data_IF_227380906176
#
_entry.id   IF_227380906176
#
_cell.length_a   1.000
_cell.length_b   1.000
_cell.length_c   1.000
_cell.angle_alpha   90.00
_cell.angle_beta   90.00
_cell.angle_gamma   90.00
#
_symmetry.space_group_name_H-M   'P 1'
#
loop_
_entity.id
_entity.type
_entity.pdbx_description
1 polymer ?
#
# COMPACT_ATOMS: atom_id res chain seq x y z
N UNK A 1 -26.29 9.87 23.35
CA UNK A 1 -26.45 10.49 22.15
C UNK A 1 -26.11 9.92 20.80
N UNK A 2 -27.34 9.81 20.38
CA UNK A 2 -27.33 8.55 18.93
C UNK A 2 -26.83 9.29 18.08
N UNK A 3 -25.86 8.61 17.54
CA UNK A 3 -25.05 8.80 16.26
C UNK A 3 -26.08 9.35 15.31
N UNK A 4 -25.74 10.31 14.32
CA UNK A 4 -26.30 11.62 13.59
C UNK A 4 -26.90 10.41 12.42
N UNK A 5 -27.66 10.03 12.18
CA UNK A 5 -28.30 9.21 10.75
C UNK A 5 -27.36 9.23 9.85
N UNK A 6 -26.81 8.11 9.51
CA UNK A 6 -25.94 8.32 7.96
C UNK A 6 -26.22 8.88 7.01
N UNK A 7 -25.89 10.12 6.39
CA UNK A 7 -26.16 11.22 5.24
C UNK A 7 -26.99 9.83 4.03
N UNK A 8 -26.00 8.54 4.29
CA UNK A 8 -26.66 7.98 2.93
C UNK A 8 -28.00 6.70 3.18
N UNK A 9 -28.84 7.89 2.54
CA UNK A 9 -30.21 7.11 2.78
C UNK A 9 -30.11 6.28 1.60
N UNK A 10 -30.51 4.78 2.07
CA UNK A 10 -30.75 3.50 1.05
C UNK A 10 -31.02 3.68 0.01
N UNK A 11 -31.32 4.53 -1.10
CA UNK A 11 -31.49 4.34 -2.56
C UNK A 11 -30.35 5.15 -3.08
N UNK A 12 -29.41 5.75 -2.47
CA UNK A 12 -27.53 6.23 -3.25
C UNK A 12 -26.86 4.81 -3.65
N UNK A 13 -26.60 5.35 -5.09
CA UNK A 13 -25.96 3.92 -5.41
C UNK A 13 -24.32 4.74 -5.32
N UNK A 14 -23.31 3.89 -4.54
CA UNK A 14 -21.94 4.11 -4.42
C UNK A 14 -21.67 3.52 -5.90
N UNK A 15 -20.52 3.97 -6.16
CA UNK A 15 -19.78 3.19 -7.51
C UNK A 15 -18.32 2.92 -6.51
N UNK A 16 -18.39 1.87 -6.49
CA UNK A 16 -17.11 1.23 -5.67
C UNK A 16 -16.70 0.54 -6.84
N UNK A 17 -15.29 1.21 -6.94
CA UNK A 17 -14.08 0.91 -7.68
C UNK A 17 -12.74 1.05 -7.73
N UNK A 18 -11.86 1.36 -9.22
CA UNK A 18 -10.59 1.69 -8.89
C UNK A 18 -10.36 2.93 -10.13
N UNK A 19 -10.46 3.96 -9.28
CA UNK A 19 -9.79 5.45 -9.92
C UNK A 19 -8.70 5.85 -10.53
N UNK A 20 -8.81 6.29 -11.82
CA UNK A 20 -8.01 6.69 -12.46
C UNK A 20 -7.58 8.16 -12.82
N UNK A 21 -6.24 8.37 -12.38
CA UNK A 21 -6.19 10.01 -12.33
C UNK A 21 -4.84 10.17 -13.33
N UNK A 22 -4.83 11.32 -14.10
CA UNK A 22 -3.85 11.85 -14.85
C UNK A 22 -3.15 12.96 -14.09
N UNK A 23 -2.07 12.26 -14.24
CA UNK A 23 -1.07 13.60 -13.39
C UNK A 23 -0.68 14.89 -13.92
N UNK A 24 -1.16 15.78 -13.75
CA UNK A 24 -0.97 17.54 -14.05
C UNK A 24 -0.02 18.27 -12.54
N UNK A 25 1.14 18.43 -13.23
CA UNK A 25 2.10 19.06 -12.04
C UNK A 25 1.70 20.20 -11.59
N UNK A 26 0.93 20.84 -10.80
CA UNK A 26 0.69 22.26 -9.85
C UNK A 26 1.94 22.95 -9.30
N UNK A 27 3.15 22.04 -9.04
CA UNK A 27 3.96 22.97 -8.37
C UNK A 27 5.26 22.64 -9.30
N UNK A 28 6.16 23.63 -9.67
CA UNK A 28 7.42 23.56 -10.50
C UNK A 28 8.40 22.21 -9.86
N UNK A 29 8.24 22.42 -8.52
CA UNK A 29 9.98 21.21 -8.15
C UNK A 29 8.78 20.67 -7.08
N UNK A 30 8.11 19.32 -7.16
CA UNK A 30 7.83 18.61 -5.96
C UNK A 30 8.77 17.96 -5.56
N UNK A 31 8.58 17.81 -4.26
CA UNK A 31 9.64 16.92 -3.10
C UNK A 31 8.72 15.97 -2.53
N UNK A 32 9.67 15.48 -1.71
CA UNK A 32 9.19 14.03 -0.92
C UNK A 32 8.23 13.03 -1.53
N UNK A 33 7.34 12.90 -0.93
CA UNK A 33 6.59 11.89 -1.30
C UNK A 33 5.31 12.47 -2.72
N UNK A 34 5.31 13.56 -2.91
CA UNK A 34 4.89 13.91 -4.38
C UNK A 34 5.97 13.94 -5.94
N UNK A 35 7.04 13.62 -5.59
CA UNK A 35 8.18 13.82 -6.28
C UNK A 35 8.26 11.83 -6.29
N UNK A 36 8.36 11.10 -5.30
CA UNK A 36 8.40 9.90 -5.96
C UNK A 36 7.01 9.44 -6.76
N UNK A 37 5.87 9.77 -5.86
CA UNK A 37 4.59 9.72 -6.30
C UNK A 37 4.43 10.01 -8.44
N UNK A 38 5.15 10.95 -8.77
CA UNK A 38 5.39 11.73 -9.88
C UNK A 38 6.17 10.98 -10.65
N UNK A 39 7.57 10.52 -10.12
CA UNK A 39 8.02 9.54 -10.97
C UNK A 39 7.48 8.26 -10.90
N UNK A 40 7.23 7.07 -10.40
CA UNK A 40 6.25 6.22 -10.60
C UNK A 40 5.10 6.39 -11.66
N UNK A 41 4.14 7.75 -11.32
CA UNK A 41 3.69 7.85 -12.62
C UNK A 41 4.05 7.89 -14.33
N UNK A 42 5.10 7.88 -14.29
CA UNK A 42 5.94 8.69 -15.61
C UNK A 42 6.20 9.90 -15.95
N UNK A 43 5.78 10.52 -14.51
CA UNK A 43 5.92 12.28 -14.81
C UNK A 43 4.77 13.00 -15.23
N UNK A 44 4.82 14.26 -15.63
CA UNK A 44 3.64 15.18 -15.78
C UNK A 44 2.58 14.54 -17.42
N UNK A 45 1.43 14.36 -17.05
CA UNK A 45 0.58 13.69 -18.23
C UNK A 45 0.67 11.88 -17.51
N UNK A 46 1.47 11.39 -17.22
CA UNK A 46 1.53 9.82 -16.28
C UNK A 46 -0.05 9.70 -15.84
N UNK A 47 -0.37 8.43 -15.69
CA UNK A 47 -1.55 7.51 -14.76
C UNK A 47 -1.17 7.45 -13.28
N UNK A 48 -2.11 7.69 -12.92
CA UNK A 48 -1.95 6.50 -11.39
C UNK A 48 -3.44 6.55 -11.51
N UNK A 49 -3.72 5.03 -10.46
CA UNK A 49 -5.04 4.54 -10.29
C UNK A 49 -4.95 4.08 -8.63
N UNK A 50 -6.11 4.29 -8.08
CA UNK A 50 -5.98 4.64 -6.77
C UNK A 50 -7.69 4.30 -6.32
N UNK A 51 -7.52 3.76 -4.47
CA UNK A 51 -9.35 3.62 -4.39
C UNK A 51 -9.43 4.75 -3.50
N UNK A 52 -10.57 4.85 -3.22
CA UNK A 52 -11.21 5.45 -2.30
C UNK A 52 -10.82 4.91 -0.94
N UNK A 53 -10.66 6.05 -0.04
CA UNK A 53 -10.70 6.32 1.52
C UNK A 53 -11.38 6.92 2.03
N UNK A 54 -12.02 8.00 1.32
CA UNK A 54 -13.17 8.44 2.22
C UNK A 54 -14.58 8.46 1.71
N UNK A 55 -15.43 8.02 2.67
CA UNK A 55 -16.78 7.88 2.12
C UNK A 55 -17.73 8.57 2.22
N UNK A 56 -17.42 9.82 3.01
CA UNK A 56 -18.12 10.81 2.88
C UNK A 56 -17.87 12.17 2.19
N UNK A 57 -17.28 12.28 1.19
CA UNK A 57 -16.76 13.04 0.08
C UNK A 57 -16.81 12.37 -1.08
N UNK A 58 -17.22 13.28 -2.54
CA UNK A 58 -17.18 12.59 -3.62
C UNK A 58 -16.25 13.68 -4.45
N UNK A 59 -16.03 12.88 -5.84
CA UNK A 59 -15.60 13.55 -6.63
C UNK A 59 -16.19 13.20 -8.19
N UNK A 60 -16.26 14.02 -8.75
CA UNK A 60 -17.05 14.13 -10.02
C UNK A 60 -16.06 13.53 -11.74
N UNK A 61 -16.10 12.53 -12.45
CA UNK A 61 -15.75 12.63 -13.53
C UNK A 61 -15.34 13.49 -14.28
N UNK A 62 -13.77 13.85 -14.61
CA UNK A 62 -13.41 14.76 -15.43
C UNK A 62 -12.77 16.16 -13.90
N UNK A 63 -13.26 16.17 -12.80
CA UNK A 63 -12.68 17.05 -11.89
C UNK A 63 -11.16 16.86 -11.63
N UNK A 64 -10.84 18.10 -11.86
CA UNK A 64 -9.63 18.76 -11.59
C UNK A 64 -9.36 19.24 -9.86
N UNK A 65 -8.60 18.30 -9.16
CA UNK A 65 -8.11 18.94 -7.68
C UNK A 65 -6.28 18.92 -8.16
N UNK A 66 -6.70 19.73 -6.57
CA UNK A 66 -5.06 19.68 -6.05
C UNK A 66 -4.67 18.88 -4.95
N UNK A 67 -4.11 17.61 -4.37
CA UNK A 67 -4.25 16.77 -3.77
C UNK A 67 -2.88 17.19 -2.99
N UNK A 68 -2.56 16.71 -1.28
CA UNK A 68 -1.95 16.83 -0.67
C UNK A 68 -1.38 15.12 -0.98
N UNK A 69 -0.06 14.90 -1.15
CA UNK A 69 0.73 13.50 -0.91
C UNK A 69 1.34 12.86 -0.44
N UNK A 70 0.63 11.80 0.70
CA UNK A 70 1.13 11.46 2.11
C UNK A 70 1.83 10.08 1.74
N UNK A 71 3.09 9.74 2.27
CA UNK A 71 3.44 8.41 2.51
C UNK A 71 3.21 8.00 3.73
N UNK A 72 1.91 6.96 3.64
CA UNK A 72 1.34 6.34 4.58
C UNK A 72 2.40 5.34 5.52
N UNK A 73 3.74 4.69 5.08
CA UNK A 73 4.46 4.41 5.53
C UNK A 73 5.45 4.74 6.71
N UNK A 74 5.34 6.26 6.48
CA UNK A 74 6.19 7.22 6.94
C UNK A 74 5.27 7.81 7.90
N UNK A 75 4.23 8.46 7.65
CA UNK A 75 3.41 9.13 8.14
C UNK A 75 1.93 8.81 8.28
N UNK A 76 1.67 7.94 8.82
CA UNK A 76 -0.42 6.92 8.91
C UNK A 76 -1.09 8.12 9.14
N UNK A 77 -0.79 9.34 10.19
CA UNK A 77 -1.46 10.21 10.70
C UNK A 77 -1.98 11.55 9.36
N UNK A 78 -1.35 11.29 7.93
CA UNK A 78 -1.08 12.02 7.36
C UNK A 78 -2.41 12.16 6.56
N UNK A 79 -3.02 11.21 6.69
CA UNK A 79 -4.59 10.78 6.10
C UNK A 79 -5.50 10.95 6.85
N UNK A 80 -6.11 11.83 7.10
CA UNK A 80 -7.57 12.03 8.60
C UNK A 80 -8.22 10.65 8.25
N UNK A 81 -8.79 10.06 7.18
CA UNK A 81 -9.49 8.98 6.84
C UNK A 81 -9.45 8.07 7.40
N UNK A 82 -7.65 7.39 8.12
CA UNK A 82 -7.40 6.53 9.25
C UNK A 82 -7.60 6.84 10.48
N UNK A 83 -7.72 7.80 10.83
CA UNK A 83 -7.95 8.02 11.96
C UNK A 83 -7.36 9.14 12.68
N UNK A 84 -7.16 9.03 14.15
CA UNK A 84 -6.13 9.94 15.21
C UNK A 84 -5.55 9.35 16.20
N UNK A 85 -5.52 7.97 16.20
CA UNK A 85 -4.78 6.82 16.99
C UNK A 85 -4.07 6.58 15.95
N UNK A 86 -2.77 6.70 15.80
CA UNK A 86 -1.23 6.81 15.43
C UNK A 86 -1.13 4.53 15.52
N UNK A 87 -1.89 4.04 16.31
CA UNK A 87 -1.54 2.74 16.29
C UNK A 87 -2.42 1.88 15.62
N UNK A 88 -3.90 2.19 15.50
CA UNK A 88 -4.55 2.04 14.69
C UNK A 88 -4.50 2.31 13.48
N UNK A 89 -4.12 3.50 13.28
CA UNK A 89 -3.62 4.02 11.69
C UNK A 89 -2.68 3.33 11.22
N UNK A 90 -1.49 2.61 11.94
CA UNK A 90 -0.52 2.11 11.34
C UNK A 90 -0.77 0.79 11.19
N UNK A 91 -1.67 0.15 11.91
CA UNK A 91 -2.50 -1.19 11.81
C UNK A 91 -3.34 -1.19 10.62
N UNK A 92 -4.10 -0.13 10.22
CA UNK A 92 -5.00 -0.05 8.89
C UNK A 92 -4.08 0.33 7.64
N UNK A 93 -3.00 0.89 7.93
CA UNK A 93 -1.82 1.13 6.91
C UNK A 93 -1.74 -0.64 6.54
N UNK A 94 -0.60 -1.30 7.68
CA UNK A 94 -0.55 -2.56 7.32
C UNK A 94 -1.75 -3.64 6.81
N UNK A 95 -2.67 -3.25 7.30
CA UNK A 95 -3.28 -4.25 6.38
C UNK A 95 -3.66 -4.07 4.99
N UNK A 96 -4.24 -2.71 4.60
CA UNK A 96 -3.82 -2.26 3.12
C UNK A 96 -2.86 -2.88 2.85
N UNK A 97 -1.52 -2.66 3.31
CA UNK A 97 -0.24 -3.37 2.75
C UNK A 97 -0.54 -4.69 1.93
N UNK A 98 -0.84 -5.38 3.06
CA UNK A 98 -1.41 -6.66 3.14
C UNK A 98 -2.08 -7.29 1.86
N UNK A 99 -3.40 -6.41 1.93
CA UNK A 99 -4.24 -6.30 0.74
C UNK A 99 -3.76 -6.24 -0.63
N UNK A 100 -3.39 -5.40 -0.65
CA UNK A 100 -2.47 -4.38 -2.07
C UNK A 100 -1.02 -5.91 -2.48
N UNK A 101 -0.54 -6.42 -1.37
CA UNK A 101 0.29 -6.87 -1.89
C UNK A 101 -0.21 -8.19 -2.47
N UNK A 102 -1.55 -8.74 -1.85
CA UNK A 102 -2.05 -10.08 -2.54
C UNK A 102 -3.00 -9.79 -3.73
N UNK A 103 -4.09 -8.55 -3.87
CA UNK A 103 -4.64 -8.47 -4.98
C UNK A 103 -4.61 -7.26 -5.61
N UNK A 104 -3.98 -6.06 -4.97
CA UNK A 104 -4.21 -4.85 -5.55
C UNK A 104 -3.20 -4.31 -6.82
N UNK A 105 -2.22 -4.98 -7.01
CA UNK A 105 -1.24 -4.43 -7.88
C UNK A 105 -1.46 -5.43 -9.31
N UNK A 106 -2.60 -5.52 -9.50
CA UNK A 106 -2.96 -6.55 -11.04
C UNK A 106 -3.28 -4.84 -11.75
N UNK A 107 -2.67 -4.84 -13.38
CA UNK A 107 -2.71 -3.55 -14.31
C UNK A 107 -3.85 -3.41 -14.53
N UNK A 108 -4.75 -4.10 -14.86
CA UNK A 108 -5.97 -4.47 -15.03
C UNK A 108 -7.02 -5.61 -14.36
N UNK A 109 -7.47 -4.76 -13.45
CA UNK A 109 -8.67 -5.81 -12.95
C UNK A 109 -9.51 -5.80 -13.67
N UNK A 110 -10.61 -6.98 -13.27
CA UNK A 110 -11.83 -6.87 -13.80
C UNK A 110 -12.78 -6.08 -12.81
N UNK A 111 -14.41 -5.69 -13.25
CA UNK A 111 -15.08 -5.06 -12.56
C UNK A 111 -15.25 -5.62 -11.09
N UNK A 112 -15.75 -6.80 -11.05
CA UNK A 112 -15.55 -7.55 -9.97
C UNK A 112 -14.56 -7.34 -9.20
N UNK A 113 -12.86 -7.28 -9.46
CA UNK A 113 -11.97 -7.21 -8.94
C UNK A 113 -11.58 -5.63 -7.94
N UNK A 114 -12.17 -4.92 -8.91
CA UNK A 114 -12.01 -3.66 -8.60
C UNK A 114 -12.82 -3.18 -7.60
N UNK A 115 -14.19 -3.31 -7.94
CA UNK A 115 -15.48 -3.57 -6.51
C UNK A 115 -15.02 -4.22 -5.42
N UNK A 116 -14.34 -5.70 -5.45
CA UNK A 116 -13.79 -6.02 -4.41
C UNK A 116 -12.92 -5.55 -3.86
N UNK A 117 -12.08 -4.87 -4.39
CA UNK A 117 -10.82 -3.89 -3.86
C UNK A 117 -11.34 -3.17 -3.46
N UNK A 118 -12.12 -2.44 -3.97
CA UNK A 118 -12.65 -0.76 -2.97
C UNK A 118 -13.29 -1.28 -2.06
N UNK A 119 -14.39 -2.23 -1.99
CA UNK A 119 -15.12 -2.76 -0.66
C UNK A 119 -14.29 -3.12 0.45
N UNK A 120 -12.96 -3.49 0.12
CA UNK A 120 -12.55 -4.29 1.07
C UNK A 120 -11.14 -2.88 1.93
N UNK A 121 -11.09 -2.46 0.63
CA UNK A 121 -10.25 -0.60 1.15
C UNK A 121 -10.95 0.11 2.38
N UNK A 122 -12.70 0.24 2.10
CA UNK A 122 -13.47 1.10 2.62
C UNK A 122 -13.57 -0.07 4.11
N UNK A 123 -13.58 -0.69 4.51
CA UNK A 123 -13.85 -1.99 5.40
C UNK A 123 -12.83 -1.62 6.34
N UNK A 124 -11.42 -1.77 5.74
CA UNK A 124 -9.73 -1.61 6.50
C UNK A 124 -10.10 -0.04 6.89
N UNK A 125 -10.84 0.98 6.05
CA UNK A 125 -10.52 2.07 6.82
C UNK A 125 -11.54 3.00 7.65
N UNK A 126 -12.56 2.19 7.55
CA UNK A 126 -13.73 2.54 8.56
C UNK A 126 -13.84 1.62 9.65
N UNK A 127 -13.57 0.35 9.70
CA UNK A 127 -13.75 -0.54 10.46
C UNK A 127 -13.17 0.31 11.95
N UNK A 128 -13.34 0.18 12.95
CA UNK A 128 -13.03 0.14 14.35
C UNK A 128 -12.79 -0.89 14.87
N UNK A 129 -12.98 -1.55 15.41
CA UNK A 129 -12.71 -2.84 15.94
C UNK A 129 -11.48 -4.30 14.97
N UNK A 130 -10.67 -3.99 14.52
CA UNK A 130 -9.75 -4.68 13.77
C UNK A 130 -10.31 -5.74 12.87
N UNK A 131 -11.58 -6.48 13.13
CA UNK A 131 -12.33 -8.11 12.81
C UNK A 131 -13.28 -7.19 11.38
N UNK A 132 -12.25 -7.59 10.52
CA UNK A 132 -13.35 -7.21 9.18
C UNK A 132 -14.22 -8.29 8.62
N UNK A 133 -15.85 -7.45 8.31
CA UNK A 133 -16.92 -7.86 8.23
C UNK A 133 -18.35 -7.22 7.00
N UNK A 134 -17.87 -7.55 5.55
CA UNK A 134 -18.64 -6.05 5.23
C UNK A 134 -20.24 -6.18 5.50
N UNK A 135 -20.42 -7.30 6.28
CA UNK A 135 -22.06 -7.31 6.36
C UNK A 135 -22.35 -7.06 8.02
N UNK A 136 -21.13 -6.41 9.12
CA UNK A 136 -21.51 -6.00 10.43
C UNK A 136 -20.44 -5.24 10.84
N UNK A 137 -20.36 -4.77 11.77
CA UNK A 137 -19.13 -3.85 12.63
C UNK A 137 -19.56 -2.15 12.29
N UNK A 138 -18.69 -1.59 12.28
CA UNK A 138 -19.00 -0.12 12.18
C UNK A 138 -19.27 0.30 11.14
N UNK A 139 -18.65 0.04 10.00
CA UNK A 139 -18.90 -0.07 8.67
C UNK A 139 -19.83 -1.41 7.88
N UNK A 140 -20.49 -0.89 7.15
CA UNK A 140 -21.39 -2.17 6.63
C UNK A 140 -21.89 -1.98 4.99
N UNK A 141 -21.53 -2.62 4.51
CA UNK A 141 -22.09 -2.78 2.26
C UNK A 141 -23.40 -3.29 2.67
N UNK A 142 -24.33 -2.67 2.27
CA UNK A 142 -25.99 -2.47 2.52
C UNK A 142 -25.71 -3.95 1.47
N UNK A 143 -26.36 -4.92 1.08
CA UNK A 143 -26.59 -6.19 0.45
C UNK A 143 -25.62 -6.27 -0.43
N UNK A 144 -24.54 -7.00 0.29
CA UNK A 144 -23.20 -6.68 -0.24
C UNK A 144 -23.75 -8.70 -0.70
N UNK A 145 -23.59 -8.76 -2.05
CA UNK A 145 -24.06 -10.03 -2.61
C UNK A 145 -23.55 -9.47 -4.02
N UNK A 146 -23.29 -10.98 -4.78
CA UNK A 146 -22.15 -11.09 -5.56
C UNK A 146 -21.15 -11.79 -5.54
N UNK A 147 -20.09 -12.01 -6.52
CA UNK A 147 -19.07 -12.43 -6.97
C UNK A 147 -18.24 -11.40 -6.22
N UNK A 148 -18.03 -10.19 -6.61
CA UNK A 148 -17.44 -8.99 -5.74
C UNK A 148 -17.22 -9.21 -4.18
N UNK A 149 -18.43 -9.41 -3.61
CA UNK A 149 -19.11 -9.40 -2.33
C UNK A 149 -18.20 -10.76 -1.64
N UNK A 150 -18.68 -11.51 -2.23
CA UNK A 150 -17.58 -12.84 -1.82
C UNK A 150 -15.43 -13.28 -1.83
N UNK A 151 -15.38 -12.32 -2.81
CA UNK A 151 -14.11 -12.10 -3.24
C UNK A 151 -13.12 -10.87 -2.32
N UNK A 152 -14.33 -10.14 -1.85
CA UNK A 152 -13.87 -8.70 -0.84
C UNK A 152 -14.01 -9.63 0.50
N UNK A 153 -14.88 -9.97 0.64
CA UNK A 153 -14.77 -11.14 2.21
C UNK A 153 -13.52 -12.04 2.13
N UNK A 154 -13.12 -12.75 1.25
CA UNK A 154 -12.46 -13.56 0.71
C UNK A 154 -11.01 -12.70 1.48
N UNK A 155 -11.12 -11.98 0.54
CA UNK A 155 -9.14 -11.40 0.72
C UNK A 155 -9.37 -10.17 2.22
N UNK A 156 -10.28 -10.70 2.89
CA UNK A 156 -9.98 -10.01 4.11
C UNK A 156 -9.73 -10.61 5.16
N UNK A 157 -9.86 -11.98 4.98
CA UNK A 157 -9.97 -12.97 5.93
C UNK A 157 -7.71 -13.15 5.30
N UNK A 158 -7.92 -13.01 4.86
CA UNK A 158 -5.54 -13.26 4.26
C UNK A 158 -5.08 -12.32 4.67
N UNK A 159 -5.55 -10.98 4.89
CA UNK A 159 -4.37 -10.28 5.19
C UNK A 159 -3.75 -10.47 6.29
N UNK A 160 -3.32 -10.99 7.28
CA UNK A 160 -2.70 -11.30 8.36
C UNK A 160 -1.61 -12.56 7.83
N UNK A 161 -2.11 -13.31 6.16
CA UNK A 161 -1.01 -14.32 5.76
C UNK A 161 0.18 -13.69 4.62
N UNK A 162 1.35 -14.07 5.25
CA UNK A 162 2.35 -13.77 4.37
C UNK A 162 1.98 -13.44 2.79
N UNK A 163 2.84 -12.36 2.21
CA UNK A 163 2.55 -12.53 0.47
C UNK A 163 3.51 -12.53 0.08
N UNK A 164 3.76 -13.42 -1.59
CA UNK A 164 4.79 -13.30 -2.04
C UNK A 164 5.21 -12.36 -2.64
N UNK A 165 4.66 -11.23 -2.30
CA UNK A 165 5.09 -10.24 -3.51
C UNK A 165 5.55 -9.30 -2.28
N UNK A 166 6.65 -8.39 -2.31
CA UNK A 166 7.54 -7.15 -1.89
C UNK A 166 6.29 -5.88 -1.27
N UNK A 167 5.94 -5.94 -0.09
CA UNK A 167 5.04 -5.25 0.78
C UNK A 167 5.45 -3.66 -0.17
N UNK A 168 4.08 -3.01 -0.63
CA UNK A 168 3.72 -2.07 -1.26
C UNK A 168 4.24 -0.61 -0.73
N UNK A 169 4.74 0.45 -1.01
CA UNK A 169 4.62 1.56 -0.97
C UNK A 169 2.69 2.50 -0.58
N UNK A 170 2.51 2.64 0.28
CA UNK A 170 1.26 3.13 0.55
C UNK A 170 1.39 4.61 0.13
N UNK A 171 0.82 5.32 -0.41
CA UNK A 171 0.54 7.05 -0.56
C UNK A 171 -1.10 7.24 -0.73
N UNK A 172 -1.39 8.30 0.10
CA UNK A 172 -2.75 9.45 0.18
C UNK A 172 -2.28 10.21 -0.36
N UNK A 173 -3.88 10.25 -1.33
CA UNK A 173 -4.00 11.97 -1.83
C UNK A 173 -5.07 12.18 -1.10
N UNK A 174 -4.79 13.42 -0.53
CA UNK A 174 -5.09 13.56 0.69
C UNK A 174 -6.08 15.19 0.38
N UNK A 175 -7.03 16.14 0.04
CA UNK A 175 -7.77 16.70 0.20
C UNK A 175 -9.11 17.33 1.36
N UNK A 176 -8.92 19.07 1.34
CA UNK A 176 -10.08 18.68 2.95
C UNK A 176 -11.40 18.92 2.42
N UNK A 177 -11.31 19.28 1.27
CA UNK A 177 -12.82 19.50 0.33
C UNK A 177 -13.37 18.40 -0.60
N UNK A 178 -12.90 17.30 -0.90
CA UNK A 178 -12.61 16.58 -1.98
C UNK A 178 -12.55 14.97 -1.65
N UNK A 179 -13.10 14.06 -2.00
CA UNK A 179 -12.58 12.41 -2.21
C UNK A 179 -11.01 12.58 -1.90
N UNK A 180 -10.79 11.76 -0.51
CA UNK A 180 -9.23 11.34 -0.25
C UNK A 180 -9.10 9.78 -0.91
N UNK A 181 -7.69 9.77 -1.50
CA UNK A 181 -7.72 7.98 -2.27
C UNK A 181 -6.35 7.60 -1.67
N UNK A 182 -6.29 6.30 -1.68
CA UNK A 182 -5.25 5.61 -1.20
C UNK A 182 -4.56 4.78 -2.83
N UNK A 183 -2.87 4.93 -2.91
CA UNK A 183 -2.54 4.51 -4.02
C UNK A 183 -1.24 3.87 -4.01
N UNK A 184 -1.29 2.55 -4.27
CA UNK A 184 -0.25 1.72 -3.96
C UNK A 184 0.86 1.72 -5.05
N UNK A 185 2.34 1.40 -4.59
CA UNK A 185 3.31 1.57 -5.72
C UNK A 185 3.83 -0.27 -4.82
N UNK A 186 4.41 -0.98 -6.32
CA UNK A 186 5.36 -2.08 -5.84
C UNK A 186 5.99 -1.86 -5.65
N UNK A 187 6.23 -2.75 -4.02
CA UNK A 187 7.93 -2.35 -3.45
C UNK A 187 8.53 -3.10 -4.12
N UNK A 188 9.47 -2.12 -3.53
CA UNK A 188 11.37 -2.84 -4.11
C UNK A 188 11.33 -4.05 -3.29
N UNK A 189 11.55 -5.21 -4.23
CA UNK A 189 12.15 -6.34 -3.11
C UNK A 189 13.37 -6.04 -2.42
N UNK A 190 14.18 -5.73 -1.46
CA UNK A 190 14.98 -5.32 -0.63
C UNK A 190 16.19 -6.41 -1.37
N UNK A 191 17.00 -6.62 -2.07
CA UNK A 191 18.06 -7.80 -2.62
C UNK A 191 18.57 -7.70 -0.47
N UNK A 192 18.68 -9.23 -0.78
CA UNK A 192 19.10 -9.14 1.04
C UNK A 192 20.75 -8.81 1.19
N UNK A 193 20.74 -7.97 1.85
CA UNK A 193 22.17 -7.30 2.04
C UNK A 193 22.99 -8.14 2.74
N UNK A 194 23.79 -9.34 2.33
CA UNK A 194 24.54 -9.61 2.92
C UNK A 194 25.26 -8.70 4.49
N UNK A 195 24.58 -9.92 5.41
CA UNK A 195 24.90 -9.19 6.79
C UNK A 195 25.96 -9.42 6.62
N UNK A 196 26.77 -7.92 7.70
CA UNK A 196 28.04 -7.89 8.23
C UNK A 196 29.06 -8.86 8.26
N UNK A 197 28.49 -9.67 8.95
CA UNK A 197 28.66 -11.33 9.61
C UNK A 197 28.95 -11.95 8.67
N UNK A 198 28.72 -12.42 7.20
CA UNK A 198 28.48 -13.16 6.25
C UNK A 198 29.81 -12.46 5.23
N UNK A 199 29.68 -10.87 5.43
CA UNK A 199 31.37 -10.60 4.25
C UNK A 199 31.98 -10.41 5.51
N UNK A 200 32.07 -10.45 6.98
CA UNK A 200 33.14 -10.94 7.90
C UNK A 200 34.18 -12.21 7.64
N UNK A 201 32.70 -13.46 7.67
CA UNK A 201 33.50 -14.54 7.24
C UNK A 201 33.63 -14.78 6.44
N UNK A 202 33.39 -14.38 5.27
CA UNK A 202 33.70 -14.51 3.72
C UNK A 202 35.34 -13.85 3.51
N UNK A 203 35.30 -13.17 4.38
CA UNK A 203 36.96 -12.00 4.21
C UNK A 203 37.93 -13.06 4.69
N UNK A 204 37.74 -13.48 6.17
CA UNK A 204 38.49 -14.80 7.08
C UNK A 204 38.69 -15.91 6.36
N UNK A 205 37.76 -16.46 5.49
CA UNK A 205 38.10 -17.23 4.63
C UNK A 205 38.96 -17.45 3.76
N UNK A 206 38.73 -16.42 3.05
CA UNK A 206 39.82 -15.91 1.74
C UNK A 206 41.20 -15.60 2.10
N UNK A 207 40.71 -14.81 3.78
CA UNK A 207 42.67 -14.11 4.19
C UNK A 207 43.25 -16.05 4.78
N UNK A 208 42.33 -16.56 5.42
CA UNK A 208 43.12 -18.01 6.04
C UNK A 208 43.40 -18.65 4.65
N UNK A 209 42.82 -18.65 3.98
CA UNK A 209 43.50 -19.83 2.73
C UNK A 209 45.01 -19.21 2.30
N UNK A 210 44.26 -18.05 1.84
CA UNK A 210 45.57 -17.69 1.36
C UNK A 210 47.53 -17.47 2.42
N UNK A 211 47.00 -17.54 3.55
CA UNK A 211 48.03 -17.70 4.32
C UNK A 211 48.69 -19.48 4.21
N UNK A 212 47.71 -20.32 4.68
CA UNK A 212 47.74 -21.17 4.25
C UNK A 212 48.17 -21.86 2.90
N UNK A 213 48.35 -21.48 2.14
CA UNK A 213 48.95 -22.19 0.49
C UNK A 213 50.23 -21.49 0.99
N UNK A 214 50.44 -19.55 1.24
CA UNK A 214 52.01 -19.12 1.37
C UNK A 214 53.10 -19.84 2.45
N UNK A 215 52.13 -21.10 3.30
CA UNK A 215 53.08 -21.35 4.50
C UNK A 215 53.53 -22.70 3.78
N UNK A 216 52.07 -23.37 2.78
CA UNK A 216 52.74 -24.81 2.31
C UNK A 216 53.91 -24.57 0.96
N UNK A 217 53.41 -23.41 0.61
CA UNK A 217 54.97 -23.40 -0.67
C UNK A 217 56.05 -22.96 -0.11
N UNK A 218 55.98 -22.33 1.12
CA UNK A 218 57.29 -22.30 1.90
C UNK A 218 58.33 -23.26 2.16
N UNK A 219 57.19 -24.60 2.26
CA UNK A 219 58.33 -25.55 2.50
C UNK A 219 58.93 -26.33 1.78
N UNK A 220 58.43 -26.35 0.69
CA UNK A 220 58.69 -26.94 -0.64
C UNK A 220 60.46 -26.90 -1.09
N UNK A 221 60.89 -25.38 -1.00
CA UNK A 221 62.23 -25.17 -1.23
C UNK A 221 63.28 -25.70 -0.36
N UNK A 222 63.73 -26.66 0.87
CA UNK A 222 64.32 -26.79 1.66
C UNK A 222 64.68 -28.14 2.06
N UNK A 223 64.84 -28.48 0.68
CA UNK A 223 65.08 -30.15 0.22
C UNK A 223 66.09 -30.76 -1.12
N UNK A 224 66.59 -29.82 -1.05
CA UNK A 224 68.01 -30.45 -2.61
C UNK A 224 69.33 -29.58 -1.80
#
# INVERSE_FOLDING_TARGET
>A
MDPAPSPYNTSTQFYVGRSNFTVTANQPDPTGAAAELLMFAGGIGGSLHGYCIDTYKFIHNGQADVWEVVNLNVDPLGAPTLGTDFVKARQKVADLQGLFARHGLTANPTADEAAAMGAAVWEIVNETSGIYNLSGGTFKVYQASGTWASKASDWLTTLSMPADTPTPILYALVDPTTQDFVIAMAGVKADPVPEPFTMLTASLAIGGLGVYVRRRSGRSGLAG
#
